data_IF_567021526017
#
_entry.id   IF_567021526017
#
_cell.length_a   1.000
_cell.length_b   1.000
_cell.length_c   1.000
_cell.angle_alpha   90.00
_cell.angle_beta   90.00
_cell.angle_gamma   90.00
#
_symmetry.space_group_name_H-M   'P 1'
#
loop_
_entity.id
_entity.type
_entity.pdbx_description
1 polymer ?
#
# COMPACT_ATOMS: atom_id res chain seq x y z
N UNK A 1 -15.85 -9.56 -1.33
CA UNK A 1 -15.68 -10.76 -2.68
C UNK A 1 -16.40 -10.01 -3.69
N UNK A 2 -18.06 -9.87 -3.66
CA UNK A 2 -18.90 -10.01 -5.01
C UNK A 2 -18.36 -8.67 -5.65
N UNK A 3 -17.92 -7.24 -5.26
CA UNK A 3 -17.96 -6.42 -6.12
C UNK A 3 -16.71 -6.52 -6.54
N UNK A 4 -15.49 -7.00 -6.04
CA UNK A 4 -13.84 -7.48 -6.85
C UNK A 4 -14.18 -8.18 -7.96
N UNK A 5 -15.30 -9.47 -7.89
CA UNK A 5 -15.75 -10.07 -9.54
C UNK A 5 -16.33 -9.37 -10.12
N UNK A 6 -17.20 -8.22 -9.52
CA UNK A 6 -17.87 -8.15 -11.47
C UNK A 6 -17.01 -6.52 -11.22
N UNK A 7 -16.20 -5.92 -10.83
CA UNK A 7 -14.97 -4.91 -11.13
C UNK A 7 -14.12 -5.66 -12.21
N UNK A 8 -13.71 -6.34 -12.31
CA UNK A 8 -12.36 -6.40 -13.32
C UNK A 8 -12.45 -8.03 -13.76
N UNK A 9 -11.53 -8.22 -14.31
CA UNK A 9 -11.35 -9.58 -14.93
C UNK A 9 -9.80 -10.01 -14.19
N UNK A 10 -11.04 -11.60 -14.00
CA UNK A 10 -9.31 -12.83 -13.57
C UNK A 10 -9.42 -13.63 -14.55
N UNK A 11 -7.96 -14.60 -14.70
CA UNK A 11 -8.29 -15.59 -15.53
C UNK A 11 -8.74 -16.64 -15.71
N UNK A 12 -9.74 -17.12 -16.43
CA UNK A 12 -10.54 -18.06 -16.67
C UNK A 12 -9.80 -19.40 -16.93
N UNK A 13 -8.36 -19.20 -17.48
CA UNK A 13 -7.65 -20.21 -17.40
C UNK A 13 -7.26 -20.78 -16.17
N UNK A 14 -7.22 -21.99 -15.97
CA UNK A 14 -6.79 -22.70 -14.21
C UNK A 14 -5.49 -22.43 -14.38
N UNK A 15 -4.80 -23.01 -15.57
CA UNK A 15 -3.26 -23.31 -15.72
C UNK A 15 -2.80 -21.56 -15.33
N UNK A 16 -3.04 -20.51 -16.29
CA UNK A 16 -2.46 -19.11 -16.02
C UNK A 16 -3.18 -18.50 -14.58
N UNK A 17 -4.17 -18.87 -13.93
CA UNK A 17 -4.50 -18.78 -12.59
C UNK A 17 -3.35 -18.96 -12.15
N UNK A 18 -3.16 -20.60 -11.52
CA UNK A 18 -2.18 -21.25 -10.67
C UNK A 18 -1.19 -20.82 -10.90
N UNK A 19 -0.36 -20.72 -12.12
CA UNK A 19 0.93 -19.58 -12.45
C UNK A 19 0.99 -18.55 -11.87
N UNK A 20 0.14 -17.51 -11.93
CA UNK A 20 -0.06 -15.93 -11.40
C UNK A 20 -0.06 -16.17 -9.65
N UNK A 21 -0.93 -16.91 -9.34
CA UNK A 21 -1.00 -16.58 -8.12
C UNK A 21 0.11 -17.52 -7.42
N UNK A 22 0.98 -18.88 -7.86
CA UNK A 22 2.02 -19.17 -7.39
C UNK A 22 3.31 -18.14 -7.80
N UNK A 23 3.49 -17.26 -8.25
CA UNK A 23 4.12 -16.40 -8.79
C UNK A 23 4.38 -15.22 -8.03
N UNK A 24 3.08 -14.67 -7.70
CA UNK A 24 2.79 -13.72 -6.40
C UNK A 24 3.52 -14.35 -4.96
N UNK A 25 2.76 -15.35 -4.58
CA UNK A 25 3.47 -16.20 -4.01
C UNK A 25 4.71 -16.07 -3.31
N UNK A 26 5.21 -16.56 -4.01
CA UNK A 26 6.80 -16.54 -4.17
C UNK A 26 7.52 -14.97 -4.24
N UNK A 27 6.82 -13.97 -4.43
CA UNK A 27 7.59 -12.71 -4.25
C UNK A 27 7.07 -12.57 -2.75
N UNK A 28 6.57 -12.78 -2.39
CA UNK A 28 6.45 -12.32 -0.67
C UNK A 28 6.17 -13.73 0.28
N UNK A 29 7.70 -14.49 0.46
CA UNK A 29 7.51 -15.85 1.17
C UNK A 29 7.17 -16.14 2.76
N UNK A 30 7.15 -14.87 3.56
CA UNK A 30 6.27 -14.84 4.71
C UNK A 30 4.41 -14.72 4.69
N UNK A 31 4.16 -14.24 4.07
CA UNK A 31 2.98 -13.86 3.97
C UNK A 31 2.50 -14.29 2.77
N UNK A 32 3.03 -14.44 1.07
CA UNK A 32 2.55 -14.80 -0.01
C UNK A 32 1.70 -16.00 -0.27
N UNK A 33 2.30 -17.33 0.46
CA UNK A 33 1.10 -18.64 0.39
C UNK A 33 -0.12 -18.27 1.37
N UNK A 34 -0.05 -17.68 2.64
CA UNK A 34 -1.39 -17.57 3.03
C UNK A 34 -2.40 -16.34 1.96
N UNK A 35 -1.73 -15.30 1.71
CA UNK A 35 -2.55 -14.32 0.74
C UNK A 35 -2.62 -14.99 -0.69
N UNK A 36 -2.06 -15.75 -1.13
CA UNK A 36 -2.60 -16.50 -2.27
C UNK A 36 -3.41 -17.84 -2.17
N UNK A 37 -3.22 -18.31 -1.57
CA UNK A 37 -4.13 -20.05 -1.27
C UNK A 37 -5.08 -20.19 -0.17
N UNK A 38 -5.03 -18.95 0.62
CA UNK A 38 -5.82 -19.39 1.70
C UNK A 38 -7.40 -18.74 1.64
N UNK A 39 -8.68 -18.66 2.13
CA UNK A 39 -10.01 -18.66 2.17
C UNK A 39 -9.82 -17.19 1.97
N UNK A 40 -10.92 -16.45 0.56
CA UNK A 40 -11.28 -15.37 0.41
C UNK A 40 -11.09 -14.43 2.16
N UNK A 41 -10.41 -13.55 2.25
CA UNK A 41 -10.88 -12.25 3.59
C UNK A 41 -11.83 -11.10 2.90
N UNK A 42 -11.08 -10.01 3.65
CA UNK A 42 -11.89 -8.80 3.09
C UNK A 42 -11.27 -7.93 1.83
N UNK A 43 -9.85 -8.16 1.77
CA UNK A 43 -9.14 -7.34 0.87
C UNK A 43 -8.37 -8.09 -0.20
N UNK A 44 -8.43 -9.46 0.18
CA UNK A 44 -7.16 -10.29 -0.21
C UNK A 44 -8.02 -11.75 -0.47
N UNK A 45 -6.86 -12.79 -1.45
CA UNK A 45 -7.63 -14.03 -1.68
C UNK A 45 -8.81 -14.32 -2.48
N UNK A 46 -8.94 -12.99 -3.14
CA UNK A 46 -10.51 -13.34 -3.93
C UNK A 46 -10.12 -13.82 -5.64
N UNK A 47 -9.15 -14.33 -5.84
CA UNK A 47 -8.96 -14.82 -7.19
C UNK A 47 -9.30 -16.02 -7.56
N UNK A 48 -9.14 -16.75 -6.54
CA UNK A 48 -9.51 -18.15 -7.22
C UNK A 48 -11.30 -17.94 -6.93
N UNK A 49 -11.69 -17.53 -6.32
CA UNK A 49 -13.48 -17.48 -6.17
C UNK A 49 -13.52 -16.71 -7.52
N UNK A 50 -13.41 -15.49 -7.70
CA UNK A 50 -13.60 -14.60 -8.72
C UNK A 50 -13.61 -15.34 -10.18
N UNK A 51 -12.51 -15.78 -10.43
CA UNK A 51 -12.24 -16.82 -11.73
C UNK A 51 -13.15 -17.34 -12.15
N UNK A 52 -13.69 -17.94 -10.83
CA UNK A 52 -15.37 -19.02 -11.02
C UNK A 52 -16.77 -18.22 -10.66
N UNK A 53 -16.67 -16.96 -10.91
CA UNK A 53 -17.56 -15.38 -10.57
C UNK A 53 -18.54 -16.32 -12.11
N UNK A 54 -20.01 -16.71 -11.35
CA UNK A 54 -20.80 -16.87 -12.94
C UNK A 54 -21.78 -15.80 -13.36
N UNK A 55 -21.60 -15.06 -12.33
CA UNK A 55 -22.45 -13.80 -13.05
C UNK A 55 -21.93 -12.63 -14.03
N UNK A 56 -22.75 -11.61 -14.39
CA UNK A 56 -22.06 -10.56 -15.16
C UNK A 56 -21.06 -9.68 -14.58
N UNK A 57 -19.80 -8.97 -14.89
CA UNK A 57 -19.30 -8.28 -14.36
C UNK A 57 -19.83 -6.91 -14.90
N UNK A 58 -20.96 -6.25 -13.98
CA UNK A 58 -21.99 -4.95 -14.64
C UNK A 58 -20.95 -3.93 -14.04
N UNK A 59 -19.89 -3.90 -13.51
CA UNK A 59 -19.28 -3.27 -12.78
C UNK A 59 -18.23 -2.54 -13.38
N UNK A 60 -17.54 -3.65 -14.35
CA UNK A 60 -16.25 -3.31 -14.81
C UNK A 60 -16.08 -2.60 -15.69
N UNK A 61 -15.25 -1.32 -15.30
CA UNK A 61 -14.84 0.18 -16.43
C UNK A 61 -13.81 -0.44 -17.29
N UNK A 62 -14.23 -0.42 -18.57
CA UNK A 62 -13.39 -0.74 -19.73
C UNK A 62 -13.40 0.50 -20.26
N UNK A 63 -13.74 1.88 -19.95
CA UNK A 63 -13.31 3.29 -20.67
C UNK A 63 -11.80 3.81 -20.32
N UNK A 64 -11.63 5.12 -19.96
CA UNK A 64 -10.82 5.84 -20.53
C UNK A 64 -10.15 6.38 -18.57
N UNK A 65 -9.33 5.85 -17.90
CA UNK A 65 -9.31 6.66 -16.74
C UNK A 65 -8.38 7.93 -16.93
N UNK A 66 -8.69 8.64 -17.76
CA UNK A 66 -7.76 9.83 -17.93
C UNK A 66 -8.31 10.97 -17.42
N UNK A 67 -9.60 10.54 -16.97
CA UNK A 67 -10.39 11.65 -16.07
C UNK A 67 -10.78 13.14 -16.76
N UNK A 68 -10.38 13.00 -18.68
CA UNK A 68 -10.67 14.37 -19.22
C UNK A 68 -11.29 15.66 -18.78
N UNK A 69 -10.92 16.35 -18.60
CA UNK A 69 -12.16 17.91 -18.39
C UNK A 69 -11.99 17.95 -16.56
N UNK A 70 -11.37 17.22 -15.93
CA UNK A 70 -11.29 17.21 -14.40
C UNK A 70 -11.29 18.47 -13.71
N UNK A 71 -11.54 18.55 -12.64
CA UNK A 71 -10.82 19.43 -11.81
C UNK A 71 -9.23 19.09 -11.55
N UNK A 72 -8.50 19.58 -10.91
CA UNK A 72 -7.49 18.94 -10.30
C UNK A 72 -7.61 17.45 -9.55
N UNK A 73 -6.72 16.26 -9.52
CA UNK A 73 -6.68 15.51 -8.88
C UNK A 73 -5.73 14.76 -8.03
N UNK A 74 -6.04 14.97 -6.58
CA UNK A 74 -5.17 14.67 -5.83
C UNK A 74 -4.93 13.02 -5.64
N UNK A 75 -4.04 12.43 -6.02
CA UNK A 75 -3.11 10.70 -5.59
C UNK A 75 -2.31 11.18 -4.40
N UNK A 76 -2.72 10.55 -3.46
CA UNK A 76 -1.38 9.99 -2.88
C UNK A 76 -0.71 9.02 -2.14
N UNK A 77 0.95 8.61 -2.29
CA UNK A 77 1.51 7.49 -2.68
C UNK A 77 2.13 7.50 -1.32
N UNK A 78 2.12 6.53 -0.65
CA UNK A 78 2.95 6.09 0.83
C UNK A 78 3.86 4.49 -0.03
N UNK A 79 5.19 5.69 0.58
CA UNK A 79 6.21 4.89 -0.48
C UNK A 79 6.54 3.35 0.52
N UNK A 80 6.30 2.89 1.26
CA UNK A 80 6.14 1.67 1.77
C UNK A 80 4.66 0.91 2.20
N UNK A 81 3.44 1.45 1.27
CA UNK A 81 2.10 0.62 1.32
C UNK A 81 2.36 -0.73 0.92
N UNK A 82 2.02 -1.75 1.70
CA UNK A 82 1.99 -2.61 1.39
C UNK A 82 0.55 -3.41 0.48
N UNK A 83 -0.70 -2.54 0.48
CA UNK A 83 -1.71 -2.72 0.08
C UNK A 83 -2.17 -1.85 -1.42
N UNK A 84 -2.17 -1.01 -1.13
CA UNK A 84 -2.24 -0.18 -3.00
C UNK A 84 -0.29 0.43 -2.88
N UNK A 85 0.27 -0.07 -3.64
CA UNK A 85 1.69 -0.15 -3.42
C UNK A 85 2.34 1.64 -4.33
N UNK A 86 3.56 1.90 -3.68
CA UNK A 86 3.52 3.63 -4.05
C UNK A 86 3.60 3.78 -5.70
N UNK A 87 4.19 2.47 -6.66
CA UNK A 87 4.24 2.99 -7.96
C UNK A 87 2.51 3.03 -9.03
N UNK A 88 1.97 2.29 -7.63
CA UNK A 88 0.19 2.17 -8.71
C UNK A 88 -0.01 3.92 -8.53
N UNK A 89 0.25 4.46 -7.28
CA UNK A 89 0.10 5.78 -7.04
C UNK A 89 0.42 6.52 -7.64
N UNK A 90 1.88 6.44 -8.55
CA UNK A 90 2.58 7.30 -9.37
C UNK A 90 2.17 6.88 -10.47
N UNK A 91 1.61 5.75 -11.07
CA UNK A 91 0.97 5.76 -12.48
C UNK A 91 -0.38 5.84 -12.68
N UNK A 92 -0.79 5.90 -11.81
CA UNK A 92 -2.50 6.43 -11.52
C UNK A 92 -2.49 8.10 -11.53
N UNK A 93 -1.35 8.77 -11.14
CA UNK A 93 -1.27 9.90 -11.49
C UNK A 93 -1.00 10.64 -12.28
N UNK A 94 -0.19 9.73 -13.35
CA UNK A 94 0.35 9.82 -14.46
C UNK A 94 -0.93 9.49 -16.03
N UNK A 95 -1.49 8.95 -15.19
CA UNK A 95 -2.58 8.18 -16.35
C UNK A 95 -4.41 9.25 -16.49
N UNK A 96 -3.76 9.85 -15.36
CA UNK A 96 -5.28 11.65 -14.94
C UNK A 96 -4.44 12.10 -15.65
N UNK A 97 -5.55 12.77 -16.27
CA UNK A 97 -5.38 14.28 -17.23
C UNK A 97 -5.11 15.51 -16.58
N UNK A 98 -5.58 15.68 -14.96
CA UNK A 98 -5.00 16.60 -14.28
C UNK A 98 -4.39 15.97 -12.71
N UNK A 99 -3.74 14.56 -12.68
CA UNK A 99 -3.50 14.28 -11.63
C UNK A 99 -2.35 14.97 -10.98
N UNK A 100 -2.16 15.02 -9.62
CA UNK A 100 -0.89 15.20 -8.79
C UNK A 100 -0.80 14.17 -7.85
N UNK A 101 0.32 14.08 -7.95
CA UNK A 101 1.03 12.80 -6.72
C UNK A 101 1.30 13.48 -5.61
N UNK A 102 1.20 13.48 -4.67
CA UNK A 102 1.76 13.96 -3.01
C UNK A 102 2.56 12.73 -2.56
N UNK A 103 3.52 13.06 -2.59
CA UNK A 103 4.42 11.43 -2.16
C UNK A 103 4.25 11.15 -0.43
N UNK A 104 4.01 10.51 0.15
CA UNK A 104 4.85 10.32 1.85
C UNK A 104 5.53 9.29 1.90
N UNK A 105 6.76 9.79 2.61
CA UNK A 105 7.69 8.99 2.98
C UNK A 105 7.27 8.14 4.10
N UNK A 106 7.05 7.01 4.56
CA UNK A 106 6.32 6.33 5.34
C UNK A 106 6.36 4.71 5.13
N UNK A 107 5.80 3.78 5.80
CA UNK A 107 5.63 2.68 6.12
C UNK A 107 3.89 2.37 6.49
N UNK A 108 3.31 1.32 5.70
CA UNK A 108 1.79 1.60 5.86
C UNK A 108 0.88 2.14 5.01
N UNK A 109 -0.53 1.59 5.20
CA UNK A 109 -1.20 2.07 4.25
C UNK A 109 -1.63 3.19 4.22
N UNK A 110 -2.31 4.34 3.37
CA UNK A 110 -2.45 5.80 3.09
C UNK A 110 -1.44 6.19 3.89
N UNK A 111 -1.78 7.83 3.77
CA UNK A 111 -1.13 9.28 3.79
C UNK A 111 -1.64 10.11 5.09
N UNK A 112 -3.49 10.33 4.79
CA UNK A 112 -4.02 11.51 5.19
C UNK A 112 -4.44 11.15 7.10
N UNK A 113 -4.18 12.52 7.61
CA UNK A 113 -4.18 12.51 8.98
C UNK A 113 -2.83 11.70 9.54
N UNK A 114 -1.90 11.64 9.10
CA UNK A 114 -0.81 10.84 9.72
C UNK A 114 0.83 11.99 9.97
N UNK A 115 0.79 12.86 8.68
CA UNK A 115 1.68 13.78 9.20
C UNK A 115 0.93 15.67 9.69
N UNK A 116 1.64 16.61 9.84
CA UNK A 116 0.88 17.50 9.60
C UNK A 116 1.50 18.18 7.93
N UNK A 117 2.13 17.61 7.71
CA UNK A 117 2.19 17.68 5.86
C UNK A 117 1.64 17.32 5.46
N UNK A 118 0.88 15.45 5.07
CA UNK A 118 -0.01 15.56 4.82
C UNK A 118 -1.26 16.11 4.81
N UNK A 119 -1.50 16.15 5.95
CA UNK A 119 -2.59 16.58 6.00
C UNK A 119 -2.79 17.80 5.93
N UNK A 120 -2.31 18.79 6.32
CA UNK A 120 -2.64 20.65 5.30
C UNK A 120 -2.58 20.05 3.69
N UNK A 121 -1.66 19.41 2.81
CA UNK A 121 -1.60 19.32 1.46
C UNK A 121 -2.95 18.61 0.90
N UNK A 122 -3.92 17.66 1.42
CA UNK A 122 -5.06 17.14 1.67
C UNK A 122 -6.26 18.10 2.20
N UNK A 123 -5.97 18.77 3.06
CA UNK A 123 -6.95 20.09 3.36
C UNK A 123 -7.08 21.32 2.39
N UNK A 124 -5.77 21.34 2.39
CA UNK A 124 -5.82 22.62 0.74
C UNK A 124 -6.29 21.81 -0.27
N UNK A 125 -6.32 20.88 -0.87
CA UNK A 125 -7.11 20.22 -1.80
C UNK A 125 -8.46 20.53 -1.95
N UNK A 126 -8.83 19.71 -0.67
CA UNK A 126 -10.38 19.81 -0.48
C UNK A 126 -11.04 20.41 -0.06
N UNK A 127 -10.43 22.04 0.36
CA UNK A 127 -11.33 22.98 0.94
C UNK A 127 -11.00 24.48 -0.31
N UNK A 128 -9.83 24.23 -0.62
CA UNK A 128 -9.54 25.32 -1.98
C UNK A 128 -9.03 24.73 -3.20
N UNK A 129 -9.17 23.58 -3.50
CA UNK A 129 -8.88 23.04 -4.92
C UNK A 129 -7.30 23.12 -4.51
N UNK A 130 -6.75 23.45 -3.58
CA UNK A 130 -4.91 23.78 -3.99
C UNK A 130 -4.21 22.61 -4.25
N UNK A 131 -3.29 21.97 -5.34
CA UNK A 131 -2.71 20.68 -5.01
C UNK A 131 -1.26 21.19 -5.14
N UNK A 132 -0.62 20.54 -4.42
CA UNK A 132 0.56 21.02 -3.80
C UNK A 132 2.06 20.68 -5.31
N UNK A 133 2.85 21.04 -5.03
CA UNK A 133 4.16 21.54 -6.42
C UNK A 133 4.36 20.39 -6.53
N UNK A 134 4.89 19.91 -7.30
CA UNK A 134 5.15 18.96 -8.37
C UNK A 134 6.49 18.17 -7.31
N UNK A 135 6.65 17.02 -7.04
CA UNK A 135 7.43 16.36 -6.34
C UNK A 135 7.41 17.01 -4.72
N UNK A 136 6.36 17.43 -4.58
CA UNK A 136 6.24 17.98 -3.07
C UNK A 136 5.81 16.24 -2.33
N UNK A 137 6.91 16.59 -1.10
CA UNK A 137 7.45 15.05 -0.55
C UNK A 137 6.96 15.20 0.92
N UNK A 138 6.26 14.30 1.75
CA UNK A 138 5.96 14.57 3.26
C UNK A 138 6.69 13.69 3.96
N UNK A 139 7.12 13.32 5.04
CA UNK A 139 7.49 12.35 6.02
C UNK A 139 6.48 12.14 6.85
N UNK A 140 7.23 10.91 7.38
CA UNK A 140 6.01 10.58 8.66
C UNK A 140 7.10 11.33 9.78
N UNK A 141 5.53 11.99 10.92
CA UNK A 141 6.19 12.52 11.99
C UNK A 141 6.56 11.89 13.04
N UNK A 142 5.63 10.24 13.06
CA UNK A 142 5.88 9.22 14.25
C UNK A 142 7.19 8.54 13.91
N UNK A 143 7.67 8.37 12.64
CA UNK A 143 9.05 8.01 12.82
C UNK A 143 10.02 8.54 13.32
N UNK A 144 10.84 8.32 14.16
CA UNK A 144 11.85 8.88 14.65
C UNK A 144 13.04 8.40 13.21
N UNK A 145 13.87 9.56 12.95
CA UNK A 145 15.03 9.22 11.97
C UNK A 145 15.13 7.68 11.82
N UNK A 146 15.32 7.35 10.76
CA UNK A 146 15.68 5.74 10.96
C UNK A 146 17.11 5.81 10.62
N UNK A 147 17.37 5.81 12.25
CA UNK A 147 18.52 5.60 13.04
C UNK A 147 18.47 4.10 13.91
N UNK A 148 17.98 3.24 12.86
CA UNK A 148 18.70 1.79 13.51
C UNK A 148 20.09 1.33 12.78
N UNK A 149 21.54 1.69 14.26
CA UNK A 149 22.38 1.50 13.52
C UNK A 149 22.89 0.30 13.05
N UNK A 150 23.39 0.14 11.34
CA UNK A 150 23.63 -0.57 11.07
C UNK A 150 25.23 -1.20 11.37
N UNK A 151 25.69 -0.80 12.49
CA UNK A 151 26.22 -0.94 12.84
C UNK A 151 26.35 -0.36 14.43
N UNK A 152 27.10 -1.79 15.46
CA UNK A 152 26.54 -1.14 16.91
C UNK A 152 28.13 -0.34 17.43
N UNK A 153 27.98 0.59 18.32
CA UNK A 153 28.89 1.57 18.40
C UNK A 153 30.48 0.39 18.80
N UNK A 154 31.56 0.88 18.43
CA UNK A 154 32.54 0.51 18.74
C UNK A 154 33.06 0.18 20.70
N UNK A 155 33.16 -1.58 20.85
CA UNK A 155 33.10 -1.80 22.52
C UNK A 155 31.72 -2.42 23.00
N UNK A 156 30.57 -2.42 21.82
CA UNK A 156 29.42 -2.88 22.15
C UNK A 156 29.21 -4.50 22.02
N UNK A 157 29.27 -5.12 23.28
CA UNK A 157 29.23 -7.05 23.97
C UNK A 157 28.11 -7.79 23.22
N UNK A 158 28.47 -8.88 23.00
CA UNK A 158 27.46 -9.52 22.67
C UNK A 158 26.09 -9.51 23.78
N UNK A 159 26.69 -9.51 25.01
CA UNK A 159 25.90 -9.23 26.05
C UNK A 159 24.79 -8.13 25.93
N UNK A 160 25.42 -6.77 25.80
CA UNK A 160 24.37 -5.82 25.40
C UNK A 160 23.63 -5.97 25.04
N UNK A 161 23.68 -5.89 23.73
CA UNK A 161 23.06 -6.46 22.33
C UNK A 161 22.14 -7.25 23.03
N UNK A 162 22.01 -8.82 23.73
CA UNK A 162 21.25 -9.36 24.11
C UNK A 162 19.73 -9.01 25.19
N UNK A 163 20.42 -8.11 25.92
CA UNK A 163 19.65 -7.78 27.44
C UNK A 163 18.69 -6.80 26.62
N UNK A 164 19.57 -5.87 25.39
CA UNK A 164 18.41 -4.99 24.95
C UNK A 164 17.31 -5.10 24.06
N UNK A 165 17.41 -6.53 23.84
CA UNK A 165 16.28 -6.94 22.97
C UNK A 165 15.58 -7.42 23.92
N UNK A 166 15.75 -8.51 24.85
CA UNK A 166 14.93 -8.91 25.96
C UNK A 166 14.49 -7.58 26.80
N UNK A 167 14.91 -6.61 27.24
CA UNK A 167 14.14 -5.10 27.90
C UNK A 167 13.03 -4.31 26.96
N UNK A 168 13.20 -5.26 25.05
CA UNK A 168 12.19 -4.57 24.59
C UNK A 168 11.14 -5.46 24.42
N UNK A 169 11.49 -6.80 24.57
CA UNK A 169 10.47 -7.95 24.54
C UNK A 169 9.67 -7.71 26.00
N UNK A 170 10.21 -7.24 27.01
CA UNK A 170 9.10 -7.40 28.25
C UNK A 170 8.99 -6.10 28.46
N UNK A 171 8.80 -5.25 27.71
CA UNK A 171 8.46 -3.51 27.46
C UNK A 171 6.94 -3.67 26.50
N UNK A 172 7.00 -5.12 25.35
CA UNK A 172 6.05 -5.66 24.82
C UNK A 172 5.17 -6.47 25.00
N UNK A 173 5.63 -7.15 25.93
CA UNK A 173 4.34 -7.89 27.32
C UNK A 173 3.50 -7.03 27.84
N UNK A 174 4.14 -6.26 28.55
CA UNK A 174 3.48 -5.56 29.42
C UNK A 174 2.68 -4.30 29.15
N UNK A 175 2.56 -4.70 27.81
CA UNK A 175 1.33 -3.48 27.15
C UNK A 175 0.11 -4.58 26.77
N UNK A 176 -0.32 -5.89 27.34
CA UNK A 176 -1.15 -6.63 27.42
C UNK A 176 -2.78 -6.04 28.04
#
# INVERSE_FOLDING_TARGET
MVVECVDKDYPRDPALLKRKVTSFAKAAPLLGPALAYGPPLYDHQHATACAQWPAEKVSRYDGSFRAKGSAPILVLGTTGDPDTPYQDAVALSRQLDNGRLLTFRAEGHTAFGRSVCATDAVTNYLVDLKVPAHGTTCADETQPPSATPKTAPPGTTLGELRNGVSDRLERLGDMR
#
